data_IF_737640959593
#
_entry.id   IF_737640959593
#
_cell.length_a   1.000
_cell.length_b   1.000
_cell.length_c   1.000
_cell.angle_alpha   90.00
_cell.angle_beta   90.00
_cell.angle_gamma   90.00
#
_symmetry.space_group_name_H-M   'P 1'
#
loop_
_entity.id
_entity.type
_entity.pdbx_description
1 polymer ?
#
# COMPACT_ATOMS: atom_id res chain seq x y z
N UNK A 1 26.78 -15.57 -9.46
CA UNK A 1 26.30 -14.05 -8.47
C UNK A 1 24.93 -14.12 -9.32
N UNK A 2 24.13 -14.42 -8.87
CA UNK A 2 22.78 -14.04 -9.41
C UNK A 2 22.40 -12.42 -9.12
N UNK A 3 22.68 -11.64 -9.96
CA UNK A 3 21.95 -10.04 -10.25
C UNK A 3 19.96 -10.37 -9.63
N UNK A 4 19.55 -10.54 -8.78
CA UNK A 4 18.87 -10.47 -8.45
C UNK A 4 18.20 -9.16 -8.02
N UNK A 5 17.80 -8.51 -9.42
CA UNK A 5 16.90 -7.24 -9.53
C UNK A 5 15.89 -7.51 -8.62
N UNK A 6 15.34 -6.60 -7.78
CA UNK A 6 14.67 -6.78 -7.00
C UNK A 6 13.01 -6.50 -7.85
N UNK A 7 12.25 -7.34 -8.43
CA UNK A 7 11.35 -7.25 -9.29
C UNK A 7 10.59 -5.76 -9.64
N UNK A 8 11.12 -4.94 -10.49
CA UNK A 8 10.92 -3.55 -10.26
C UNK A 8 8.74 -3.39 -10.19
N UNK A 9 8.99 -3.32 -9.18
CA UNK A 9 7.09 -3.67 -8.99
C UNK A 9 6.84 -1.96 -9.13
N UNK A 10 5.73 -1.87 -10.05
CA UNK A 10 5.41 -1.07 -10.80
C UNK A 10 4.36 -0.03 -9.21
N UNK A 11 4.36 1.62 -9.29
CA UNK A 11 3.71 2.31 -7.92
C UNK A 11 2.07 1.71 -8.16
N UNK A 12 1.47 1.83 -9.37
CA UNK A 12 0.07 1.37 -9.67
C UNK A 12 -0.14 0.02 -10.29
N UNK A 13 -0.73 -1.27 -9.29
CA UNK A 13 -0.65 -1.82 -9.42
C UNK A 13 -2.22 -3.16 -9.75
N UNK A 14 -2.08 -3.75 -10.22
CA UNK A 14 -3.40 -4.62 -10.56
C UNK A 14 -3.86 -5.48 -9.01
N UNK A 15 -4.73 -5.63 -9.41
CA UNK A 15 -5.24 -6.35 -7.99
C UNK A 15 -4.22 -7.79 -8.05
N UNK A 16 -4.16 -8.24 -9.19
CA UNK A 16 -2.87 -9.79 -9.09
C UNK A 16 -1.73 -9.16 -8.56
N UNK A 17 -1.08 -7.96 -9.25
CA UNK A 17 0.39 -7.83 -8.43
C UNK A 17 0.32 -7.37 -7.03
N UNK A 18 -0.54 -6.37 -6.73
CA UNK A 18 -0.86 -6.36 -5.23
C UNK A 18 -0.67 -7.43 -3.98
N UNK A 19 -1.88 -8.64 -4.73
CA UNK A 19 -1.36 -10.26 -4.37
C UNK A 19 -0.20 -10.49 -3.98
N UNK A 20 0.68 -10.50 -5.29
CA UNK A 20 2.16 -11.09 -5.49
C UNK A 20 2.80 -10.37 -4.18
N UNK A 21 2.79 -9.04 -4.27
CA UNK A 21 4.11 -8.14 -3.69
C UNK A 21 3.49 -8.23 -2.47
N UNK A 22 2.13 -8.07 -1.87
CA UNK A 22 1.78 -8.59 -0.17
C UNK A 22 1.85 -9.48 0.22
N UNK A 23 2.12 -10.48 -0.97
CA UNK A 23 1.60 -11.69 -0.53
C UNK A 23 0.05 -11.92 0.23
N UNK A 24 -1.02 -11.60 -0.39
CA UNK A 24 -2.38 -11.70 0.08
C UNK A 24 -3.43 -12.29 -0.60
N UNK A 25 -3.87 -13.21 -0.04
CA UNK A 25 -4.54 -14.53 -0.76
C UNK A 25 -5.83 -13.81 -1.37
N UNK A 26 -6.46 -13.54 -2.19
CA UNK A 26 -8.31 -13.30 -3.16
C UNK A 26 -8.76 -12.58 -2.08
N UNK A 27 -9.42 -13.65 -0.65
CA UNK A 27 -9.89 -13.48 -0.08
C UNK A 27 -9.76 -12.58 0.61
N UNK A 28 -8.38 -12.34 1.22
CA UNK A 28 -7.73 -10.94 2.05
C UNK A 28 -7.47 -9.81 1.55
N UNK A 29 -7.73 -10.05 0.07
CA UNK A 29 -7.90 -8.62 -0.82
C UNK A 29 -8.92 -8.21 -0.12
N UNK A 30 -10.05 -8.69 -0.98
CA UNK A 30 -11.41 -8.63 -1.20
C UNK A 30 -12.05 -8.20 0.29
N UNK A 31 -11.44 -8.68 1.26
CA UNK A 31 -12.00 -7.96 2.81
C UNK A 31 -11.46 -6.64 2.99
N UNK A 32 -10.03 -6.81 2.48
CA UNK A 32 -9.59 -5.27 2.44
C UNK A 32 -10.45 -4.27 1.95
N UNK A 33 -10.69 -4.64 0.88
CA UNK A 33 -11.49 -3.74 -0.17
C UNK A 33 -12.59 -2.97 0.12
N UNK A 34 -13.27 -4.12 0.88
CA UNK A 34 -14.63 -3.70 1.49
C UNK A 34 -14.88 -2.68 2.70
N UNK A 35 -13.24 -2.32 3.17
CA UNK A 35 -13.08 -1.56 4.22
C UNK A 35 -13.13 -0.09 3.68
N UNK A 36 -13.81 0.97 4.29
CA UNK A 36 -13.63 2.39 3.67
C UNK A 36 -11.80 3.11 3.81
N UNK A 37 -11.67 2.79 4.68
CA UNK A 37 -9.84 3.02 5.19
C UNK A 37 -9.08 2.32 4.01
N UNK A 38 -9.10 1.01 3.56
CA UNK A 38 -8.25 0.46 2.48
C UNK A 38 -8.58 1.38 1.04
N UNK A 39 -6.87 1.74 0.75
CA UNK A 39 -6.75 2.03 -0.92
C UNK A 39 -7.93 1.89 -1.82
N UNK A 40 -8.70 2.57 -2.73
CA UNK A 40 -9.49 1.86 -3.30
C UNK A 40 -8.60 2.16 -4.67
N UNK A 41 -9.25 1.06 -5.19
CA UNK A 41 -9.28 1.23 -6.85
C UNK A 41 -9.48 2.35 -7.93
N UNK A 42 -8.33 2.68 -8.54
CA UNK A 42 -9.02 3.68 -9.82
C UNK A 42 -9.62 3.11 -10.78
N UNK A 43 -11.02 3.72 -11.05
CA UNK A 43 -11.79 2.93 -12.13
C UNK A 43 -11.30 3.38 -13.49
N UNK A 44 -10.78 4.04 -13.78
CA UNK A 44 -9.86 4.54 -15.16
C UNK A 44 -9.30 3.26 -15.33
N UNK A 45 -7.84 3.08 -14.56
CA UNK A 45 -7.02 2.55 -14.45
C UNK A 45 -7.17 1.41 -14.37
N UNK A 46 -8.01 0.66 -13.31
CA UNK A 46 -8.03 -0.72 -12.98
C UNK A 46 -7.12 -0.81 -11.99
N UNK A 47 -6.01 -0.12 -11.65
CA UNK A 47 -5.22 -0.20 -10.62
C UNK A 47 -4.90 0.43 -9.21
N UNK A 48 -4.18 0.52 -8.42
CA UNK A 48 -4.26 0.98 -7.28
C UNK A 48 -2.85 1.51 -6.76
N UNK A 49 -2.23 2.81 -6.18
CA UNK A 49 -0.97 2.74 -5.05
C UNK A 49 -0.75 1.78 -4.53
N UNK A 50 0.75 1.31 -4.38
CA UNK A 50 0.93 0.40 -3.78
C UNK A 50 1.44 0.77 -2.64
N UNK A 51 2.05 2.51 -3.22
CA UNK A 51 2.37 2.99 -1.58
C UNK A 51 1.31 2.97 -0.94
N UNK A 52 0.39 3.62 -1.35
CA UNK A 52 -0.85 3.52 -0.15
C UNK A 52 -1.26 2.42 0.46
N UNK A 53 -0.74 1.38 -0.13
CA UNK A 53 -1.37 0.31 0.65
C UNK A 53 -0.61 0.07 1.38
N UNK A 54 0.81 -0.01 1.38
CA UNK A 54 1.79 -0.04 1.94
C UNK A 54 1.26 0.78 3.60
N UNK A 55 1.45 2.27 3.48
CA UNK A 55 0.85 2.87 4.79
C UNK A 55 -0.21 1.96 5.00
N UNK A 56 -1.44 1.82 4.02
CA UNK A 56 -2.50 1.15 5.08
C UNK A 56 -1.84 -0.10 6.25
N UNK A 57 -0.85 -0.48 5.42
CA UNK A 57 -0.26 -1.49 6.58
C UNK A 57 0.47 -1.53 7.52
N UNK A 58 1.16 -0.48 7.21
CA UNK A 58 1.82 0.03 8.45
C UNK A 58 0.52 1.24 9.60
N UNK A 59 0.18 1.86 8.79
CA UNK A 59 -1.30 2.26 10.43
C UNK A 59 -1.75 0.63 10.79
N UNK A 60 -2.04 -0.41 10.23
CA UNK A 60 -2.75 -1.76 10.96
C UNK A 60 -1.74 -1.87 11.56
N UNK A 61 -0.67 -2.31 11.59
CA UNK A 61 0.76 -2.45 12.16
C UNK A 61 1.37 -1.74 13.51
N UNK A 62 0.61 -0.26 13.87
CA UNK A 62 1.00 0.76 14.70
C UNK A 62 2.36 0.93 14.60
N UNK A 63 2.67 1.02 13.36
CA UNK A 63 4.07 1.51 12.92
C UNK A 63 4.13 3.40 12.57
N UNK A 64 2.27 3.61 12.15
CA UNK A 64 2.33 5.20 11.50
C UNK A 64 1.18 5.24 12.51
N UNK A 65 0.92 6.82 13.09
CA UNK A 65 -0.10 7.70 14.11
C UNK A 65 -1.22 7.54 13.35
N UNK A 66 -0.78 7.89 12.05
CA UNK A 66 -2.37 8.51 11.53
C UNK A 66 -2.89 6.92 10.28
N UNK A 67 -4.27 7.43 10.27
CA UNK A 67 -4.65 6.54 8.96
C UNK A 67 -4.39 7.54 7.51
N UNK A 68 -3.60 6.01 6.61
CA UNK A 68 -3.30 7.54 5.09
C UNK A 68 -4.64 7.98 4.70
N UNK A 69 -4.36 9.02 4.80
CA UNK A 69 -5.12 9.81 4.13
C UNK A 69 -5.52 9.74 2.35
N UNK A 70 -6.76 9.56 2.01
CA UNK A 70 -7.15 9.68 0.91
C UNK A 70 -6.39 10.96 0.25
N UNK A 71 -5.31 10.97 -0.62
CA UNK A 71 -4.75 11.98 -1.35
C UNK A 71 -4.43 12.86 -0.37
N UNK A 72 -3.66 12.78 0.62
CA UNK A 72 -2.65 14.02 0.96
C UNK A 72 -1.33 13.53 1.24
N UNK A 73 -0.46 14.16 1.04
CA UNK A 73 0.98 13.45 0.82
C UNK A 73 1.55 13.76 2.48
N UNK A 74 2.30 12.32 2.33
CA UNK A 74 2.73 11.67 3.58
C UNK A 74 3.95 12.60 3.95
N UNK A 75 4.11 12.55 5.39
CA UNK A 75 4.89 13.23 6.62
C UNK A 75 5.15 11.95 7.09
N UNK A 76 6.41 11.71 7.05
CA UNK A 76 6.75 10.05 7.75
C UNK A 76 6.95 10.85 9.15
N UNK A 77 6.63 9.85 10.08
CA UNK A 77 6.38 10.15 11.84
C UNK A 77 7.94 9.84 12.13
N UNK A 78 8.99 9.51 11.18
CA UNK A 78 10.76 9.76 11.43
C UNK A 78 11.07 11.28 11.41
N UNK A 79 10.32 11.79 11.09
CA UNK A 79 10.79 13.76 11.14
C UNK A 79 10.00 14.43 11.99
N UNK A 80 9.39 13.57 12.81
CA UNK A 80 9.50 13.94 14.05
C UNK A 80 9.95 14.35 15.59
N UNK A 81 11.25 13.78 15.20
CA UNK A 81 12.25 13.54 15.85
C UNK A 81 13.72 13.97 15.31
N UNK A 82 13.60 15.19 15.23
CA UNK A 82 14.98 16.15 15.33
C UNK A 82 14.68 17.51 15.86
N UNK A 83 15.80 17.79 16.59
CA UNK A 83 15.27 18.62 17.39
C UNK A 83 15.90 20.23 16.96
#
# INVERSE_FOLDING_TARGET
MSDEFPPHWPRFMTDRELRAYFGLSERALKRYRALKEFPQKDVVVGKTDSLAIGRFFDWVAGIADHPPRRSGRYVPAAEKDKP
#
